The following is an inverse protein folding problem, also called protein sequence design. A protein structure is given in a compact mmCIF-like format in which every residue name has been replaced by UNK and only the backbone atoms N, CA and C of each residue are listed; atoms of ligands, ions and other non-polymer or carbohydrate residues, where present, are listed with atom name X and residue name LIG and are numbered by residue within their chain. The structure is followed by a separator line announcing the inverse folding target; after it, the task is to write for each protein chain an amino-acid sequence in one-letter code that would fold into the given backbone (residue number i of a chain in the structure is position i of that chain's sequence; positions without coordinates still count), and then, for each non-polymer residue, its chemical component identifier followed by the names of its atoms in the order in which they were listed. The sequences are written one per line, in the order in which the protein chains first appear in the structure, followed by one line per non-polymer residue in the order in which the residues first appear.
data_IF_631348673061
#
_entry.id   IF_631348673061
#
_cell.length_a   1.000
_cell.length_b   1.000
_cell.length_c   1.000
_cell.angle_alpha   90.00
_cell.angle_beta   90.00
_cell.angle_gamma   90.00
#
_symmetry.space_group_name_H-M   'P 1'
#
loop_
_entity.id
_entity.type
_entity.pdbx_description
1 polymer ?
#
# COMPACT_ATOMS: atom_id res chain seq x y z
N UNK A 1 -38.13 -39.41 38.60
CA UNK A 1 -37.89 -37.93 38.11
C UNK A 1 -36.44 -37.62 38.24
N UNK A 2 -35.35 -38.56 37.25
CA UNK A 2 -33.85 -38.11 37.36
C UNK A 2 -33.37 -38.11 35.71
N UNK A 3 -34.23 -37.82 34.54
CA UNK A 3 -33.25 -37.73 33.46
C UNK A 3 -33.77 -36.82 32.49
N UNK A 4 -33.26 -35.67 33.38
CA UNK A 4 -33.33 -34.34 32.40
C UNK A 4 -32.07 -33.15 32.99
N UNK A 5 -30.86 -34.00 33.31
CA UNK A 5 -30.07 -32.72 34.16
C UNK A 5 -28.41 -33.31 33.55
N UNK A 6 -28.58 -34.55 32.37
CA UNK A 6 -27.47 -34.90 31.57
C UNK A 6 -26.77 -34.62 30.10
N UNK A 7 -28.03 -34.53 29.90
CA UNK A 7 -28.31 -34.06 28.51
C UNK A 7 -27.36 -32.53 28.02
N UNK A 8 -27.80 -31.52 29.27
CA UNK A 8 -27.63 -29.98 29.48
C UNK A 8 -26.14 -29.79 29.89
N UNK A 9 -25.41 -30.71 30.52
CA UNK A 9 -23.71 -30.38 30.71
C UNK A 9 -23.33 -31.05 29.68
N UNK A 10 -23.69 -31.63 28.43
CA UNK A 10 -22.69 -31.96 27.34
C UNK A 10 -22.52 -30.64 26.53
N UNK A 11 -23.36 -29.95 26.61
CA UNK A 11 -22.83 -28.49 25.43
C UNK A 11 -22.44 -27.74 25.75
N UNK A 12 -22.30 -27.43 27.12
CA UNK A 12 -21.39 -26.36 27.71
C UNK A 12 -19.55 -26.77 27.83
N UNK A 13 -19.44 -28.08 27.48
CA UNK A 13 -17.72 -28.09 27.48
C UNK A 13 -16.90 -28.12 26.99
N UNK A 14 -17.68 -27.60 25.45
CA UNK A 14 -16.88 -27.51 24.54
C UNK A 14 -16.14 -26.22 24.21
N UNK A 15 -16.08 -25.08 24.90
CA UNK A 15 -15.75 -24.16 24.77
C UNK A 15 -14.08 -24.53 25.30
N UNK A 16 -13.30 -25.39 25.11
CA UNK A 16 -11.72 -24.85 25.97
C UNK A 16 -10.93 -26.62 25.37
N UNK A 17 -11.31 -26.81 23.89
CA UNK A 17 -10.65 -28.14 23.47
C UNK A 17 -9.36 -27.52 22.64
N UNK A 18 -7.88 -26.93 23.17
CA UNK A 18 -6.95 -27.14 22.66
C UNK A 18 -6.41 -28.39 21.72
N UNK A 19 -7.31 -28.92 20.54
CA UNK A 19 -6.53 -29.67 20.37
C UNK A 19 -5.39 -29.33 18.97
N UNK A 20 -4.15 -29.72 19.53
CA UNK A 20 -3.22 -29.57 18.36
C UNK A 20 -3.56 -31.04 17.07
N UNK A 21 -4.84 -30.61 16.75
CA UNK A 21 -4.80 -32.00 15.13
C UNK A 21 -4.74 -30.86 14.13
N UNK A 22 -3.58 -31.62 13.09
CA UNK A 22 -3.28 -31.66 11.81
C UNK A 22 -4.50 -31.70 11.20
N UNK A 23 -5.05 -30.90 10.50
CA UNK A 23 -5.93 -31.43 9.50
C UNK A 23 -6.07 -31.10 7.88
N UNK A 24 -6.28 -32.10 7.35
CA UNK A 24 -5.96 -31.82 6.00
C UNK A 24 -6.82 -30.62 5.19
N UNK A 25 -7.97 -30.40 5.64
CA UNK A 25 -8.43 -29.02 5.12
C UNK A 25 -10.02 -28.56 5.62
N UNK A 26 -10.70 -27.87 5.90
CA UNK A 26 -11.16 -27.01 6.87
C UNK A 26 -12.26 -26.17 6.13
N UNK A 27 -13.74 -26.55 5.58
CA UNK A 27 -14.66 -25.58 5.29
C UNK A 27 -15.56 -25.37 6.65
N UNK A 28 -15.77 -24.23 7.51
CA UNK A 28 -16.35 -23.84 8.62
C UNK A 28 -16.62 -22.03 8.61
N UNK A 29 -17.45 -22.07 8.94
CA UNK A 29 -18.57 -20.67 8.57
C UNK A 29 -18.16 -20.15 10.18
N UNK A 30 -17.34 -20.06 11.44
CA UNK A 30 -17.40 -20.06 12.99
C UNK A 30 -16.93 -18.29 12.67
N UNK A 31 -17.68 -17.93 14.00
CA UNK A 31 -17.47 -16.24 14.50
C UNK A 31 -15.76 -16.32 14.87
N UNK A 32 -15.11 -17.15 15.93
CA UNK A 32 -13.82 -16.90 16.04
C UNK A 32 -13.35 -18.53 15.84
N UNK A 33 -11.87 -18.08 15.49
CA UNK A 33 -10.81 -19.02 14.94
C UNK A 33 -9.73 -19.03 15.71
N UNK A 34 -9.07 -19.97 16.44
CA UNK A 34 -7.60 -20.28 17.21
C UNK A 34 -7.51 -21.92 16.78
N UNK A 35 -6.31 -21.54 15.93
CA UNK A 35 -5.47 -23.46 15.88
C UNK A 35 -4.23 -23.19 15.10
N UNK A 36 -3.55 -24.33 15.30
CA UNK A 36 -1.96 -24.12 15.39
C UNK A 36 -1.49 -24.42 13.82
N UNK A 37 -2.08 -25.62 12.81
CA UNK A 37 -1.28 -25.78 11.80
C UNK A 37 -2.62 -26.16 10.45
N UNK A 38 -2.65 -25.45 9.20
CA UNK A 38 -3.07 -26.83 8.75
C UNK A 38 -2.65 -26.68 7.02
N UNK A 39 -2.72 -27.53 5.88
CA UNK A 39 -2.63 -27.31 4.58
C UNK A 39 -3.71 -26.24 4.10
N UNK A 40 -4.86 -26.80 3.73
CA UNK A 40 -5.77 -25.61 2.95
C UNK A 40 -7.27 -25.17 4.17
N UNK A 41 -6.96 -24.29 3.76
CA UNK A 41 -8.84 -23.47 4.66
C UNK A 41 -9.18 -22.27 3.77
N UNK A 42 -10.68 -23.27 3.53
CA UNK A 42 -11.84 -22.38 2.08
C UNK A 42 -13.16 -22.35 2.82
N UNK A 43 -13.60 -20.96 2.79
CA UNK A 43 -15.09 -20.41 2.84
C UNK A 43 -15.18 -19.08 3.27
N UNK A 44 -16.29 -18.66 4.07
CA UNK A 44 -16.71 -17.39 3.94
C UNK A 44 -17.01 -16.07 4.26
N UNK A 45 -17.28 -16.19 6.03
CA UNK A 45 -17.34 -14.93 6.90
C UNK A 45 -16.61 -15.16 8.29
N UNK A 46 -16.16 -14.49 8.57
CA UNK A 46 -15.38 -14.35 9.96
C UNK A 46 -14.97 -12.88 10.44
N UNK A 47 -15.62 -13.13 11.86
CA UNK A 47 -15.17 -11.82 12.50
C UNK A 47 -13.83 -11.57 12.86
N UNK A 48 -13.13 -12.87 13.78
CA UNK A 48 -11.94 -12.56 13.78
C UNK A 48 -10.79 -14.02 13.31
N UNK A 49 -9.61 -14.08 13.00
CA UNK A 49 -8.84 -15.10 12.87
C UNK A 49 -7.27 -14.78 13.06
N UNK A 50 -6.85 -15.30 14.14
CA UNK A 50 -5.72 -15.62 14.54
C UNK A 50 -4.89 -16.93 14.34
N UNK A 51 -3.97 -17.05 13.33
CA UNK A 51 -3.48 -18.37 13.07
C UNK A 51 -1.78 -18.06 13.17
N UNK A 52 -0.81 -19.22 12.93
CA UNK A 52 0.59 -19.23 13.04
C UNK A 52 1.12 -19.65 11.59
N UNK A 53 0.64 -21.03 10.85
CA UNK A 53 0.95 -21.27 9.60
C UNK A 53 -0.23 -22.19 8.76
N UNK A 54 -0.05 -21.77 7.31
CA UNK A 54 -0.86 -22.29 6.10
C UNK A 54 0.31 -22.41 5.07
N UNK A 55 -0.59 -23.20 4.09
CA UNK A 55 -0.32 -23.56 2.75
C UNK A 55 -0.79 -22.87 2.17
N UNK A 56 -2.37 -23.16 1.85
CA UNK A 56 -3.06 -22.50 1.59
C UNK A 56 -4.44 -21.69 1.86
N UNK A 57 -4.64 -20.59 1.68
CA UNK A 57 -5.78 -19.80 2.47
C UNK A 57 -6.49 -19.18 1.57
N UNK A 58 -7.18 -19.59 0.82
CA UNK A 58 -8.35 -18.63 0.36
C UNK A 58 -9.76 -18.12 1.14
N UNK A 59 -10.31 -16.94 0.75
CA UNK A 59 -11.20 -16.41 1.24
C UNK A 59 -11.86 -14.79 0.97
N UNK A 60 -13.02 -14.80 1.43
CA UNK A 60 -13.51 -13.94 1.02
C UNK A 60 -13.86 -12.15 1.82
N UNK A 61 -13.77 -12.67 3.25
CA UNK A 61 -14.64 -11.46 4.28
C UNK A 61 -14.15 -11.62 5.63
N UNK A 62 -13.05 -10.37 5.88
CA UNK A 62 -12.95 -10.89 7.37
C UNK A 62 -13.06 -9.31 8.13
N UNK A 63 -13.23 -8.91 9.36
CA UNK A 63 -13.23 -7.94 10.09
C UNK A 63 -11.68 -7.92 10.48
N UNK A 64 -11.24 -9.07 11.04
CA UNK A 64 -9.61 -9.06 11.56
C UNK A 64 -9.00 -10.06 11.44
N UNK A 65 -8.06 -10.39 10.77
CA UNK A 65 -7.28 -10.67 10.35
C UNK A 65 -5.43 -11.00 11.07
N UNK A 66 -4.85 -11.77 11.48
CA UNK A 66 -3.78 -11.81 12.04
C UNK A 66 -3.15 -13.77 11.37
N UNK A 67 -1.76 -13.01 10.58
CA UNK A 67 -1.08 -14.55 10.69
C UNK A 67 0.20 -14.48 10.60
N UNK A 68 1.00 -15.04 10.54
CA UNK A 68 1.92 -15.65 11.19
C UNK A 68 3.00 -15.89 9.69
N UNK A 69 2.28 -17.25 9.02
CA UNK A 69 3.27 -17.79 7.88
C UNK A 69 1.70 -18.43 7.21
N UNK A 70 2.12 -18.06 5.70
CA UNK A 70 1.46 -18.58 5.00
C UNK A 70 2.52 -19.11 3.00
N UNK A 71 2.31 -20.40 2.68
CA UNK A 71 2.77 -19.98 1.60
C UNK A 71 2.18 -19.53 0.51
N UNK A 72 0.29 -19.70 0.29
CA UNK A 72 -0.55 -18.78 -0.22
C UNK A 72 -1.64 -18.63 0.21
N UNK A 73 -1.41 -17.15 0.06
CA UNK A 73 -2.23 -16.45 0.37
C UNK A 73 -3.69 -15.56 -0.66
N UNK A 74 -4.69 -15.84 -0.64
CA UNK A 74 -5.56 -15.57 -1.77
C UNK A 74 -7.04 -14.36 -0.57
N UNK A 75 -7.46 -13.19 -0.82
CA UNK A 75 -7.96 -12.50 0.08
C UNK A 75 -9.03 -11.25 -0.36
N UNK A 76 -10.38 -11.26 -0.50
CA UNK A 76 -11.29 -10.52 -0.94
C UNK A 76 -11.02 -9.25 -0.49
N UNK A 77 -11.81 -9.50 0.81
CA UNK A 77 -12.30 -8.36 1.86
C UNK A 77 -11.57 -8.32 3.01
N UNK A 78 -10.64 -7.28 3.57
CA UNK A 78 -9.80 -6.97 5.27
C UNK A 78 -10.15 -5.72 5.36
N UNK A 79 -11.11 -5.74 6.89
CA UNK A 79 -10.95 -4.54 7.50
C UNK A 79 -9.35 -3.71 7.91
N UNK A 80 -8.93 -5.22 9.15
CA UNK A 80 -7.94 -4.98 9.41
C UNK A 80 -6.90 -6.49 9.02
N UNK A 81 -5.72 -6.00 8.67
CA UNK A 81 -5.03 -7.07 8.27
C UNK A 81 -3.62 -6.89 8.62
N UNK A 82 -3.53 -8.26 9.95
CA UNK A 82 -2.10 -8.52 10.20
C UNK A 82 -1.49 -9.46 9.54
N UNK A 83 -0.30 -9.31 9.25
CA UNK A 83 0.34 -10.52 8.65
C UNK A 83 1.91 -10.52 8.88
N UNK A 84 2.77 -11.79 9.31
CA UNK A 84 4.04 -11.43 9.05
C UNK A 84 4.91 -12.04 8.26
N UNK A 85 4.60 -13.18 7.67
CA UNK A 85 5.09 -13.98 6.25
C UNK A 85 4.37 -14.75 5.80
N UNK A 86 4.57 -14.16 4.41
CA UNK A 86 3.73 -14.50 2.89
C UNK A 86 4.88 -15.01 2.12
N UNK A 87 4.97 -16.18 1.16
CA UNK A 87 5.20 -16.59 0.22
C UNK A 87 4.40 -15.63 -1.02
N UNK A 88 3.22 -16.14 -1.40
CA UNK A 88 2.60 -15.64 -2.43
C UNK A 88 1.18 -14.63 -1.66
N UNK A 89 1.38 -13.81 -1.95
CA UNK A 89 -0.35 -13.16 -1.26
C UNK A 89 -0.73 -11.92 -3.01
N UNK A 90 -2.42 -12.33 -2.74
CA UNK A 90 -2.80 -12.23 -3.60
C UNK A 90 -4.51 -11.16 -2.80
N UNK A 91 -4.57 -10.04 -2.89
CA UNK A 91 -5.47 -8.88 -1.83
C UNK A 91 -6.26 -7.87 -2.99
N UNK A 92 -7.42 -8.10 -2.84
CA UNK A 92 -8.26 -7.78 -3.61
C UNK A 92 -8.60 -6.01 -2.50
N UNK A 93 -9.14 -5.86 -1.29
CA UNK A 93 -9.43 -4.73 -0.46
C UNK A 93 -9.02 -4.22 0.62
N UNK A 94 -8.75 -3.38 1.07
CA UNK A 94 -8.23 -3.27 2.28
C UNK A 94 -7.92 -2.05 3.22
N UNK A 95 -8.85 -2.31 4.14
CA UNK A 95 -9.16 -0.88 4.54
C UNK A 95 -7.22 -0.68 5.63
N UNK A 96 -6.96 -1.33 6.67
CA UNK A 96 -5.94 -1.54 7.03
C UNK A 96 -4.74 -2.90 6.95
N UNK A 97 -3.89 -2.71 6.04
CA UNK A 97 -2.90 -4.02 6.06
C UNK A 97 -1.65 -3.44 7.02
N UNK A 98 -1.10 -4.07 7.28
CA UNK A 98 0.59 -4.14 7.78
C UNK A 98 1.19 -5.79 7.64
N UNK A 99 2.09 -5.68 6.27
CA UNK A 99 3.14 -6.57 6.44
C UNK A 99 4.11 -6.80 6.09
N UNK A 100 4.83 -7.73 6.48
CA UNK A 100 6.18 -7.62 7.29
C UNK A 100 7.22 -8.11 6.59
N UNK A 101 7.36 -9.41 5.48
CA UNK A 101 7.84 -9.76 4.71
C UNK A 101 7.22 -11.02 3.79
N UNK A 102 7.16 -10.21 2.27
CA UNK A 102 6.36 -10.85 1.44
C UNK A 102 7.28 -10.67 -0.01
N UNK A 103 7.89 -12.52 -0.32
CA UNK A 103 8.61 -12.81 -1.50
C UNK A 103 7.28 -11.86 -2.75
N UNK A 104 6.26 -12.17 -3.11
CA UNK A 104 5.45 -12.55 -4.08
C UNK A 104 4.12 -11.21 -3.67
N UNK A 105 4.22 -9.94 -3.76
CA UNK A 105 2.70 -9.67 -3.56
C UNK A 105 2.05 -8.57 -4.91
N UNK A 106 0.80 -9.34 -4.58
CA UNK A 106 -0.38 -8.51 -5.78
C UNK A 106 -1.39 -7.98 -5.00
N UNK A 107 -1.48 -6.89 -5.57
CA UNK A 107 -2.68 -5.94 -4.31
C UNK A 107 -3.32 -5.11 -5.26
N UNK A 108 -4.84 -4.87 -5.29
CA UNK A 108 -5.80 -3.97 -5.92
C UNK A 108 -6.35 -2.77 -5.10
N UNK A 109 -6.64 -2.71 -4.00
CA UNK A 109 -6.85 -1.42 -3.36
C UNK A 109 -6.76 -1.36 -1.60
N UNK A 110 -6.02 -0.65 -1.47
CA UNK A 110 -5.49 -0.33 -0.22
C UNK A 110 -5.93 1.26 0.56
N UNK A 111 -6.66 1.01 1.63
CA UNK A 111 -6.86 3.16 2.28
C UNK A 111 -5.32 2.69 3.31
N UNK A 112 -5.39 1.99 4.19
CA UNK A 112 -3.86 2.21 4.91
C UNK A 112 -2.80 1.24 4.35
N UNK A 113 -1.55 0.99 3.54
CA UNK A 113 -0.57 0.25 4.06
C UNK A 113 0.68 0.69 4.41
N UNK A 114 0.43 -0.52 5.11
CA UNK A 114 2.22 -0.75 5.64
C UNK A 114 2.46 -2.01 5.41
N UNK A 115 3.87 -1.87 5.13
CA UNK A 115 4.76 -2.81 4.31
C UNK A 115 6.68 -2.55 4.96
N UNK A 116 7.09 -3.52 5.13
CA UNK A 116 8.69 -3.84 5.64
C UNK A 116 9.19 -4.29 4.78
N UNK A 117 9.15 -5.35 4.32
CA UNK A 117 9.94 -6.26 3.29
C UNK A 117 9.42 -7.13 2.43
N UNK A 118 9.70 -6.69 0.77
CA UNK A 118 9.05 -7.24 -0.39
C UNK A 118 9.80 -7.30 -1.56
N UNK A 119 9.86 -8.55 -1.60
CA UNK A 119 10.78 -8.91 -2.56
C UNK A 119 9.88 -8.01 -4.24
N UNK A 120 9.03 -8.41 -4.78
CA UNK A 120 7.92 -8.25 -5.63
C UNK A 120 7.09 -7.68 -5.63
N UNK A 121 6.89 -6.77 -5.79
CA UNK A 121 5.87 -5.58 -5.58
C UNK A 121 4.54 -5.06 -6.42
N UNK A 122 3.53 -6.19 -6.75
CA UNK A 122 2.41 -4.98 -7.61
C UNK A 122 1.09 -4.56 -6.75
N UNK A 123 0.90 -3.29 -6.58
CA UNK A 123 0.01 -2.62 -6.44
C UNK A 123 -0.89 -1.85 -7.61
N UNK A 124 -2.05 -1.63 -7.14
CA UNK A 124 -2.78 -0.65 -7.94
C UNK A 124 -3.06 1.01 -7.73
N UNK A 125 -4.20 1.16 -6.47
CA UNK A 125 -4.11 1.87 -5.54
C UNK A 125 -3.91 1.93 -4.59
N UNK A 126 -3.83 3.40 -3.90
CA UNK A 126 -3.38 3.35 -2.33
C UNK A 126 -3.77 4.95 -2.18
N UNK A 127 -4.43 4.55 -1.12
CA UNK A 127 -4.38 6.26 -0.66
C UNK A 127 -3.67 6.66 0.51
N UNK A 128 -3.04 5.75 1.66
CA UNK A 128 -1.60 6.01 2.16
C UNK A 128 -1.10 4.78 1.98
N UNK A 129 0.27 4.75 1.48
CA UNK A 129 1.59 3.92 1.37
C UNK A 129 2.39 4.34 2.68
N UNK A 130 2.81 3.16 3.36
CA UNK A 130 4.24 3.19 4.29
C UNK A 130 5.27 2.11 3.62
N UNK A 131 6.01 2.45 2.85
CA UNK A 131 7.12 0.91 2.56
C UNK A 131 8.64 1.26 2.90
N UNK A 132 8.96 0.24 3.80
CA UNK A 132 10.66 0.38 3.89
C UNK A 132 11.71 -0.44 2.92
N UNK A 133 11.45 -1.34 2.95
CA UNK A 133 12.42 -1.95 1.22
C UNK A 133 11.56 -2.90 0.54
N UNK A 134 11.78 -2.38 -0.55
CA UNK A 134 11.24 -3.16 -1.78
C UNK A 134 12.35 -3.14 -3.21
N UNK A 135 12.76 -4.79 -3.53
CA UNK A 135 13.28 -5.08 -4.22
C UNK A 135 12.67 -4.37 -5.56
N UNK A 136 11.89 -4.94 -5.91
CA UNK A 136 11.48 -4.86 -7.06
C UNK A 136 9.61 -4.41 -7.12
N UNK A 137 9.37 -2.87 -7.27
CA UNK A 137 8.13 -1.98 -6.82
C UNK A 137 7.21 -1.78 -8.29
N UNK A 138 6.37 -1.94 -8.24
CA UNK A 138 5.44 -1.86 -9.34
C UNK A 138 4.24 -0.80 -9.31
N UNK A 139 3.80 0.07 -9.46
CA UNK A 139 2.86 0.77 -8.25
C UNK A 139 1.70 1.82 -9.66
N UNK A 140 0.36 1.64 -9.44
CA UNK A 140 -0.17 2.67 -10.28
C UNK A 140 -0.51 3.78 -9.82
N UNK A 141 -1.21 3.52 -8.83
CA UNK A 141 -1.97 5.28 -8.18
C UNK A 141 -1.58 5.39 -7.00
N UNK A 142 -0.82 6.23 -6.21
CA UNK A 142 -0.44 6.63 -4.81
C UNK A 142 -1.32 7.99 -4.64
N UNK A 143 -1.65 8.11 -3.13
CA UNK A 143 -2.30 9.65 -2.89
C UNK A 143 -0.82 10.10 -2.23
N UNK A 144 -0.82 9.47 -1.02
CA UNK A 144 0.10 9.90 -0.16
C UNK A 144 1.21 8.37 -0.15
N UNK A 145 2.34 8.86 -0.54
CA UNK A 145 3.14 8.12 -0.59
C UNK A 145 4.82 8.20 0.43
N UNK A 146 4.46 7.32 1.07
CA UNK A 146 6.19 7.32 2.08
C UNK A 146 7.00 6.31 2.24
N UNK A 147 7.95 6.43 1.58
CA UNK A 147 8.66 5.24 0.94
C UNK A 147 10.55 5.58 1.48
N UNK A 148 11.15 4.51 2.05
CA UNK A 148 12.44 4.52 2.31
C UNK A 148 13.30 3.95 1.59
N UNK A 149 13.26 2.22 1.15
CA UNK A 149 14.54 2.81 -0.21
C UNK A 149 13.73 1.11 -1.19
N UNK A 150 14.21 1.56 -2.43
CA UNK A 150 13.49 0.85 -3.48
C UNK A 150 14.66 0.65 -4.46
N UNK A 151 14.84 -0.84 -5.14
CA UNK A 151 15.74 -1.24 -6.14
C UNK A 151 15.64 -0.43 -6.96
N UNK A 152 14.07 -0.85 -7.51
CA UNK A 152 13.58 -0.98 -9.01
C UNK A 152 12.32 -0.05 -8.49
N UNK A 153 11.84 0.81 -8.75
CA UNK A 153 10.52 1.69 -8.46
C UNK A 153 9.68 1.58 -10.13
N UNK A 154 8.75 1.44 -10.25
CA UNK A 154 7.72 2.05 -11.04
C UNK A 154 6.32 2.18 -10.84
N UNK A 155 6.13 3.79 -11.06
CA UNK A 155 4.97 4.32 -10.61
C UNK A 155 4.87 4.98 -11.88
N UNK A 156 3.11 4.82 -12.10
CA UNK A 156 2.20 5.58 -12.90
C UNK A 156 1.96 7.14 -12.82
N UNK A 157 1.59 7.07 -11.10
CA UNK A 157 0.81 8.19 -10.56
C UNK A 157 1.36 8.05 -9.14
N UNK A 158 2.25 9.25 -8.70
CA UNK A 158 1.97 9.44 -7.63
C UNK A 158 1.91 11.04 -6.88
N UNK A 159 1.01 11.31 -5.52
CA UNK A 159 1.05 12.23 -5.43
C UNK A 159 1.36 12.10 -4.14
N UNK A 160 1.72 13.31 -3.46
CA UNK A 160 2.51 13.35 -1.85
C UNK A 160 3.11 12.70 -1.81
N UNK A 161 4.84 12.42 -2.61
CA UNK A 161 5.42 11.17 -2.39
C UNK A 161 6.78 12.07 -1.77
N UNK A 162 6.69 11.34 -0.19
CA UNK A 162 8.00 11.50 0.39
C UNK A 162 8.73 10.34 0.09
N UNK A 163 10.19 10.19 -0.39
CA UNK A 163 10.90 8.96 -0.53
C UNK A 163 12.54 9.56 -0.22
N UNK A 164 12.89 8.22 0.67
CA UNK A 164 14.62 8.89 1.03
C UNK A 164 15.44 7.95 -0.38
N UNK A 165 15.73 7.10 -0.70
CA UNK A 165 16.65 6.46 -1.12
C UNK A 165 15.86 5.37 -2.40
N UNK A 166 15.85 5.24 -3.93
CA UNK A 166 15.91 4.62 -4.83
C UNK A 166 17.08 4.66 -5.98
N UNK A 167 17.11 3.21 -6.18
CA UNK A 167 18.02 2.95 -7.12
C UNK A 167 17.43 2.94 -8.84
N UNK A 168 16.78 2.39 -9.13
CA UNK A 168 16.08 2.94 -10.34
C UNK A 168 14.75 3.38 -10.17
N UNK A 169 14.36 4.51 -10.74
CA UNK A 169 13.07 5.78 -10.61
C UNK A 169 12.48 5.30 -11.72
N UNK A 170 11.63 4.96 -12.42
CA UNK A 170 10.48 5.37 -13.74
C UNK A 170 9.28 5.82 -12.85
N UNK A 171 8.67 7.09 -13.04
CA UNK A 171 8.11 7.60 -12.96
C UNK A 171 6.63 8.47 -14.27
N UNK A 172 5.61 8.25 -14.15
CA UNK A 172 4.62 9.06 -15.22
C UNK A 172 4.51 10.62 -15.02
N UNK A 173 3.51 10.30 -14.08
CA UNK A 173 3.03 11.57 -13.31
C UNK A 173 3.87 11.58 -12.25
N UNK A 174 4.12 13.10 -11.38
CA UNK A 174 4.24 13.01 -10.21
C UNK A 174 3.83 14.33 -9.47
N UNK A 175 3.04 14.76 -8.38
CA UNK A 175 2.83 15.84 -8.17
C UNK A 175 3.25 15.70 -6.17
N UNK A 176 4.19 16.68 -5.97
CA UNK A 176 4.88 17.10 -4.59
C UNK A 176 5.45 16.09 -4.32
N UNK A 177 6.33 15.99 -4.79
CA UNK A 177 7.63 15.15 -5.11
C UNK A 177 8.69 15.36 -3.93
N UNK A 178 9.01 15.02 -2.58
CA UNK A 178 9.71 15.52 -2.26
C UNK A 178 10.94 14.27 -1.63
N UNK A 179 11.98 14.32 -2.02
CA UNK A 179 13.46 13.21 -2.38
C UNK A 179 14.51 13.61 -1.88
N UNK A 180 15.39 12.51 -1.01
CA UNK A 180 17.00 12.51 -0.91
C UNK A 180 17.53 12.13 -1.90
N UNK A 181 17.20 10.98 -2.48
CA UNK A 181 18.49 10.75 -3.56
C UNK A 181 18.02 9.63 -4.68
N UNK A 182 19.00 9.58 -5.74
CA UNK A 182 18.75 8.68 -6.53
C UNK A 182 19.99 8.23 -7.80
N UNK A 183 19.95 7.14 -8.01
CA UNK A 183 21.32 6.44 -8.63
C UNK A 183 21.21 6.70 -10.25
N UNK A 184 19.34 6.16 -11.27
CA UNK A 184 18.78 6.44 -12.58
C UNK A 184 16.77 7.06 -11.94
N UNK A 185 16.92 8.19 -12.63
CA UNK A 185 15.60 8.78 -12.62
C UNK A 185 15.31 8.84 -14.04
N UNK A 186 13.48 8.40 -14.29
CA UNK A 186 13.34 8.67 -15.79
C UNK A 186 11.89 9.11 -15.05
N UNK A 187 11.66 9.98 -15.85
CA UNK A 187 10.31 11.19 -15.46
C UNK A 187 9.81 11.86 -16.40
N UNK A 188 8.25 11.39 -16.23
CA UNK A 188 7.86 12.46 -18.12
C UNK A 188 7.38 13.69 -17.53
N UNK A 189 6.19 13.83 -16.36
CA UNK A 189 5.22 14.82 -15.85
C UNK A 189 5.95 15.38 -14.37
N UNK A 190 6.10 16.84 -13.88
CA UNK A 190 6.26 16.51 -12.87
C UNK A 190 5.79 18.01 -12.38
N UNK A 191 5.18 18.02 -11.12
CA UNK A 191 4.48 19.19 -10.65
C UNK A 191 5.27 19.27 -9.10
N UNK A 192 5.88 20.64 -8.94
CA UNK A 192 6.43 20.67 -6.89
C UNK A 192 7.07 19.67 -6.88
N UNK A 193 8.76 19.58 -7.46
CA UNK A 193 9.95 18.35 -7.52
C UNK A 193 11.09 19.28 -6.47
N UNK A 194 11.31 18.65 -5.12
CA UNK A 194 12.04 18.67 -4.08
C UNK A 194 13.24 17.70 -3.94
N UNK A 195 14.83 18.05 -4.52
CA UNK A 195 16.22 17.42 -4.48
C UNK A 195 16.51 17.61 -3.63
N UNK A 196 17.41 16.07 -2.58
CA UNK A 196 18.43 16.93 -1.53
C UNK A 196 19.55 16.22 -2.07
N UNK A 197 19.89 15.54 -2.87
CA UNK A 197 21.44 14.89 -3.37
C UNK A 197 21.92 15.27 -4.81
N UNK A 198 23.26 15.42 -5.34
CA UNK A 198 24.22 15.51 -6.36
C UNK A 198 24.36 13.81 -6.89
N UNK A 199 24.35 13.69 -8.08
CA UNK A 199 25.11 13.72 -9.54
C UNK A 199 24.51 13.03 -10.57
N UNK A 200 24.63 13.71 -11.93
CA UNK A 200 24.41 12.98 -13.11
C UNK A 200 23.12 12.59 -13.49
N UNK A 201 22.37 13.36 -14.03
CA UNK A 201 20.90 13.28 -14.86
C UNK A 201 21.34 12.86 -16.31
N UNK A 202 21.13 12.20 -17.37
CA UNK A 202 21.30 11.43 -18.45
C UNK A 202 19.90 11.58 -19.41
N UNK A 203 19.40 12.18 -18.59
CA UNK A 203 18.06 12.26 -19.11
C UNK A 203 17.87 14.11 -20.08
N UNK A 204 17.17 13.39 -21.66
CA UNK A 204 16.52 15.18 -22.18
C UNK A 204 15.76 16.07 -20.97
N UNK A 205 16.24 17.66 -21.07
CA UNK A 205 15.73 18.12 -20.12
C UNK A 205 14.06 18.32 -20.49
N UNK A 206 13.62 17.85 -19.34
CA UNK A 206 12.15 18.06 -19.23
C UNK A 206 11.77 19.57 -18.89
N UNK A 207 10.60 19.85 -19.76
CA UNK A 207 10.20 21.58 -19.57
C UNK A 207 9.61 21.45 -18.63
N UNK A 208 10.55 22.39 -17.60
CA UNK A 208 9.88 23.05 -16.41
C UNK A 208 9.15 24.32 -17.24
N UNK A 209 7.84 24.60 -17.00
CA UNK A 209 7.01 25.85 -17.29
C UNK A 209 7.24 26.90 -16.44
N UNK A 210 8.15 27.92 -16.86
CA UNK A 210 8.10 28.69 -15.91
C UNK A 210 7.05 29.78 -15.54
N UNK A 211 6.40 29.85 -14.34
CA UNK A 211 5.40 31.15 -14.20
C UNK A 211 5.44 31.71 -15.02
N UNK A 212 4.73 32.55 -15.64
CA UNK A 212 4.42 33.69 -16.64
C UNK A 212 5.39 35.16 -15.80
N UNK A 213 6.42 35.43 -16.29
CA UNK A 213 7.24 36.73 -16.29
C UNK A 213 6.55 38.06 -16.42
N UNK A 214 5.28 38.34 -15.73
CA UNK A 214 4.24 39.44 -15.91
C UNK A 214 5.49 40.55 -17.21
N UNK A 215 6.78 40.61 -17.04
CA UNK A 215 7.67 40.73 -17.75
C UNK A 215 8.07 41.12 -18.80
N UNK A 216 6.93 39.86 -19.39
CA UNK A 216 7.67 39.09 -20.99
C UNK A 216 6.10 39.54 -21.60
N UNK A 217 5.10 39.98 -20.92
CA UNK A 217 4.09 40.75 -22.23
C UNK A 217 4.43 41.83 -23.08
N UNK A 218 3.93 41.24 -24.29
CA UNK A 218 4.44 42.61 -25.29
C UNK A 218 3.31 43.83 -24.73
N UNK A 219 3.90 44.59 -24.72
CA UNK A 219 3.25 46.26 -24.17
C UNK A 219 3.15 46.69 -25.92
N UNK A 220 2.13 45.74 -26.86
CA UNK A 220 1.44 46.76 -27.33
C UNK A 220 0.71 45.73 -27.97
N UNK A 221 -1.18 46.20 -27.92
CA UNK A 221 -1.83 45.89 -28.16
C UNK A 221 -2.28 47.21 -29.26
N UNK A 222 -2.25 47.64 -30.09
CA UNK A 222 -3.10 48.64 -30.84
C UNK A 222 -4.45 48.58 -30.42
N UNK A 223 -5.02 48.78 -30.06
CA UNK A 223 -6.85 49.10 -29.67
C UNK A 223 -7.58 48.71 -28.39
N UNK A 224 -6.73 49.01 -27.27
CA UNK A 224 -7.43 49.29 -25.80
C UNK A 224 -7.28 50.22 -25.52
N UNK A 225 -8.36 51.25 -25.88
CA UNK A 225 -8.56 52.26 -24.38
C UNK A 225 -9.17 51.46 -23.63
N UNK A 226 -8.57 51.83 -22.24
CA UNK A 226 -9.26 51.81 -20.98
C UNK A 226 -8.41 51.25 -19.66
N UNK A 227 -7.98 52.72 -18.77
CA UNK A 227 -7.82 52.78 -18.03
C UNK A 227 -7.60 51.48 -16.52
N UNK A 228 -6.63 51.02 -16.29
CA UNK A 228 -6.91 51.48 -14.23
C UNK A 228 -5.39 50.27 -14.09
N UNK A 229 -3.71 50.54 -14.16
CA UNK A 229 -3.20 50.37 -13.33
C UNK A 229 -3.59 49.65 -12.03
N UNK A 230 -3.63 48.82 -11.35
CA UNK A 230 -3.18 48.73 -9.52
C UNK A 230 -2.34 47.69 -9.30
N UNK A 231 -1.03 48.81 -8.91
CA UNK A 231 0.29 48.02 -8.36
C UNK A 231 0.01 47.13 -7.03
N UNK A 232 0.31 45.70 -6.71
CA UNK A 232 0.60 45.87 -5.39
C UNK A 232 2.13 45.09 -5.42
N UNK A 233 2.74 45.91 -4.56
CA UNK A 233 3.87 45.87 -3.76
C UNK A 233 4.57 44.86 -3.33
N UNK A 234 5.54 44.48 -3.56
CA UNK A 234 6.43 43.84 -2.93
C UNK A 234 6.30 43.56 -1.36
N UNK A 235 6.40 42.26 -0.93
CA UNK A 235 6.71 41.45 0.24
C UNK A 235 7.24 40.80 0.34
N UNK A 236 8.66 41.05 0.70
CA UNK A 236 9.87 39.95 1.22
C UNK A 236 9.71 39.29 2.66
N UNK A 237 9.97 37.67 2.65
CA UNK A 237 10.15 37.32 4.04
C UNK A 237 11.02 36.12 3.40
N UNK A 238 12.26 35.97 4.41
CA UNK A 238 13.27 35.35 4.63
C UNK A 238 12.52 33.79 4.57
#
# INVERSE_FOLDING_TARGET
MTASITVTLCVILLSSVSANLTGTSLNDNQSDFNRTSYQDFNGTIFQNFNKTMFQDFNRTLYQHFNGTSFQDFNGTMFHNFNGTMFQDFNGTMFQDFNGTSLQDFNGTMFYNFNGTMFQDFNGTMFQDFNGTMFQDFNGTMFYNFNGTMFHNFNGTSLQDCNGTMFHNFNGTSLQDFNRTSFQDFNGALFSNFNESFRRTSTGPPAAILPRPRISQMPRTVAGWSGSSVEEFSSGSWL
#
